data_IF_483758594607
#
_entry.id   IF_483758594607
#
_cell.length_a   1.000
_cell.length_b   1.000
_cell.length_c   1.000
_cell.angle_alpha   90.00
_cell.angle_beta   90.00
_cell.angle_gamma   90.00
#
_symmetry.space_group_name_H-M   'P 1'
#
loop_
_entity.id
_entity.type
_entity.pdbx_description
1 polymer ?
#
# COMPACT_ATOMS: atom_id res chain seq x y z
N UNK A 1 10.40 -9.20 -6.24
CA UNK A 1 10.44 -7.54 -6.25
C UNK A 1 10.33 -6.90 -7.59
N UNK A 2 10.21 -6.35 -7.87
CA UNK A 2 9.80 -5.76 -9.14
C UNK A 2 11.19 -4.35 -9.08
N UNK A 3 12.06 -4.61 -10.00
CA UNK A 3 13.55 -4.14 -10.10
C UNK A 3 12.98 -2.38 -9.44
N UNK A 4 13.98 -1.77 -8.67
CA UNK A 4 14.17 -0.42 -9.07
C UNK A 4 13.85 0.28 -10.02
N UNK A 5 13.38 1.71 -10.36
CA UNK A 5 13.33 2.38 -11.28
C UNK A 5 13.96 3.95 -11.92
N UNK A 6 14.76 4.50 -12.45
CA UNK A 6 15.10 5.83 -12.29
C UNK A 6 14.70 6.92 -12.03
N UNK A 7 15.16 7.33 -11.22
CA UNK A 7 13.96 8.93 -11.13
C UNK A 7 13.49 9.55 -12.08
N UNK A 8 14.42 9.94 -12.80
CA UNK A 8 13.95 10.26 -14.15
C UNK A 8 12.83 9.57 -14.92
N UNK A 9 12.68 8.60 -15.07
CA UNK A 9 11.61 7.72 -15.18
C UNK A 9 10.30 8.03 -14.28
N UNK A 10 10.78 8.22 -12.99
CA UNK A 10 9.70 8.17 -11.85
C UNK A 10 8.53 9.12 -11.98
N UNK A 11 9.48 10.69 -12.53
CA UNK A 11 8.94 11.52 -12.38
C UNK A 11 8.70 12.42 -13.75
N UNK A 12 8.18 11.44 -15.25
CA UNK A 12 8.38 11.91 -16.71
C UNK A 12 7.43 13.27 -16.93
N UNK A 13 6.84 13.93 -15.46
CA UNK A 13 5.53 14.76 -16.07
C UNK A 13 3.91 14.48 -15.55
N UNK A 14 3.82 15.55 -15.18
CA UNK A 14 2.02 15.31 -14.47
C UNK A 14 1.27 16.04 -15.42
N UNK A 15 0.01 14.80 -15.75
CA UNK A 15 -1.04 14.91 -16.40
C UNK A 15 -2.10 14.76 -15.29
N UNK A 16 -3.72 15.30 -15.21
CA UNK A 16 -4.39 15.31 -15.25
C UNK A 16 -5.20 14.25 -15.38
N UNK A 17 -5.79 13.44 -14.93
CA UNK A 17 -6.80 12.28 -15.92
C UNK A 17 -8.01 12.82 -15.80
N UNK A 18 -8.25 12.53 -17.51
CA UNK A 18 -9.22 12.82 -18.19
C UNK A 18 -11.17 12.24 -17.32
N UNK A 19 -11.22 11.06 -17.23
CA UNK A 19 -11.88 10.74 -17.13
C UNK A 19 -11.79 9.57 -15.61
N UNK A 20 -12.97 8.90 -14.61
CA UNK A 20 -12.37 8.02 -13.58
C UNK A 20 -12.12 6.48 -14.25
N UNK A 21 -12.37 6.22 -15.81
CA UNK A 21 -11.43 4.88 -16.17
C UNK A 21 -10.06 5.07 -16.17
N UNK A 22 -9.59 6.43 -16.75
CA UNK A 22 -8.28 6.81 -16.71
C UNK A 22 -7.78 7.00 -15.74
N UNK A 23 -8.32 7.44 -14.65
CA UNK A 23 -7.69 7.93 -13.34
C UNK A 23 -7.52 6.47 -13.06
N UNK A 24 -8.11 5.34 -12.97
CA UNK A 24 -8.21 4.31 -12.39
C UNK A 24 -6.71 3.06 -12.84
N UNK A 25 -6.94 3.86 -14.30
CA UNK A 25 -6.09 2.58 -15.00
C UNK A 25 -4.52 3.10 -14.88
N UNK A 26 -4.40 4.31 -14.32
CA UNK A 26 -3.17 5.25 -14.29
C UNK A 26 -2.63 4.62 -12.79
N UNK A 27 -3.87 4.86 -12.09
CA UNK A 27 -3.73 4.35 -10.28
C UNK A 27 -2.93 3.27 -10.35
N UNK A 28 -3.66 2.18 -11.05
CA UNK A 28 -3.19 0.45 -10.58
C UNK A 28 -1.66 0.22 -11.74
N UNK A 29 -1.50 1.01 -12.71
CA UNK A 29 -0.70 0.68 -13.86
C UNK A 29 0.50 1.31 -13.03
N UNK A 30 0.34 2.61 -12.87
CA UNK A 30 1.60 3.07 -12.20
C UNK A 30 2.34 2.58 -10.46
N UNK A 31 1.22 2.30 -9.74
CA UNK A 31 1.20 1.35 -8.53
C UNK A 31 2.06 0.05 -8.60
N UNK A 32 1.76 -0.74 -9.77
CA UNK A 32 2.86 -1.61 -10.16
C UNK A 32 3.83 -1.74 -10.65
N UNK A 33 4.02 -0.16 -11.31
CA UNK A 33 5.66 -0.17 -12.03
C UNK A 33 6.47 -0.15 -11.19
N UNK A 34 6.17 1.07 -10.20
CA UNK A 34 6.90 1.67 -9.33
C UNK A 34 7.08 1.36 -7.83
N UNK A 35 6.35 -0.01 -7.68
CA UNK A 35 6.50 -0.40 -6.24
C UNK A 35 7.62 -0.36 -5.30
N UNK A 36 8.76 -0.32 -5.56
CA UNK A 36 10.01 -0.23 -5.74
C UNK A 36 10.01 1.56 -4.63
N UNK A 37 10.12 2.33 -5.35
CA UNK A 37 10.27 3.61 -5.51
C UNK A 37 9.07 4.09 -4.83
N UNK A 38 7.92 3.57 -4.73
CA UNK A 38 6.82 4.00 -3.88
C UNK A 38 7.40 3.26 -2.25
N UNK A 39 7.93 2.08 -2.43
CA UNK A 39 8.50 1.96 -1.16
C UNK A 39 9.54 2.73 -0.68
N UNK A 40 10.53 3.30 -1.19
CA UNK A 40 11.51 4.04 -0.56
C UNK A 40 10.94 5.28 -0.41
N UNK A 41 10.15 6.00 -1.17
CA UNK A 41 9.38 7.07 -0.92
C UNK A 41 8.36 7.01 0.49
N UNK A 42 8.12 5.97 0.43
CA UNK A 42 6.71 5.89 1.85
C UNK A 42 7.54 5.80 3.06
N UNK A 43 9.45 5.26 2.91
CA UNK A 43 10.29 5.03 3.98
C UNK A 43 10.77 6.14 4.08
N UNK A 44 11.05 6.81 3.38
CA UNK A 44 11.76 8.63 3.66
C UNK A 44 10.76 9.45 3.86
N UNK A 45 9.27 9.38 3.67
CA UNK A 45 8.34 9.52 4.97
C UNK A 45 8.34 9.09 6.07
N UNK A 46 8.39 8.21 6.60
CA UNK A 46 8.86 7.56 7.87
C UNK A 46 9.70 7.98 8.56
N UNK A 47 10.97 8.28 8.11
CA UNK A 47 12.18 8.62 8.56
C UNK A 47 12.00 10.39 8.78
N UNK A 48 11.20 10.72 8.15
CA UNK A 48 11.14 12.16 8.33
C UNK A 48 9.95 12.46 9.50
N UNK A 49 9.12 11.66 9.19
CA UNK A 49 7.87 11.91 10.85
C UNK A 49 8.84 11.12 11.96
N UNK A 50 9.80 10.16 11.93
CA UNK A 50 10.39 9.53 13.00
C UNK A 50 11.23 10.52 13.16
N UNK A 51 11.73 11.55 12.99
CA UNK A 51 12.81 12.52 13.41
C UNK A 51 12.07 13.61 13.93
N UNK A 52 10.73 13.74 13.93
CA UNK A 52 9.79 14.57 14.73
C UNK A 52 9.40 13.89 15.84
N UNK A 53 9.14 12.94 15.82
CA UNK A 53 8.41 12.19 17.29
C UNK A 53 9.48 10.78 16.89
N UNK A 54 10.30 10.25 17.16
CA UNK A 54 10.66 9.10 16.96
C UNK A 54 10.14 8.16 17.65
N UNK A 55 9.38 8.19 19.31
CA UNK A 55 8.98 7.56 20.50
C UNK A 55 7.61 7.25 19.96
N UNK A 56 6.66 8.72 19.11
CA UNK A 56 5.65 8.05 18.91
C UNK A 56 5.55 7.32 17.50
N UNK A 57 6.48 7.73 16.35
CA UNK A 57 6.28 6.32 15.39
C UNK A 57 7.20 5.33 15.66
N UNK A 58 7.92 4.76 16.27
CA UNK A 58 8.31 3.61 17.37
C UNK A 58 7.37 3.08 17.90
N UNK A 59 6.64 3.31 18.88
CA UNK A 59 5.89 2.94 19.57
C UNK A 59 4.37 2.75 18.54
N UNK A 60 3.99 3.60 17.62
CA UNK A 60 2.74 3.44 16.72
C UNK A 60 3.21 2.25 16.01
N UNK A 61 4.11 2.14 15.07
CA UNK A 61 5.04 0.95 14.56
C UNK A 61 4.72 -0.47 15.32
N UNK A 62 5.27 -0.51 16.63
CA UNK A 62 5.10 -1.63 17.90
C UNK A 62 3.97 -2.25 17.65
N UNK A 63 2.63 -0.91 18.23
CA UNK A 63 1.29 -1.30 18.44
C UNK A 63 0.35 -1.89 17.25
N UNK A 64 1.10 -1.35 16.48
CA UNK A 64 0.23 -1.52 14.72
C UNK A 64 1.01 -2.78 14.94
N UNK A 65 2.08 -3.36 14.55
CA UNK A 65 2.37 -4.78 14.04
C UNK A 65 1.71 -5.92 15.21
N UNK A 66 1.99 -4.98 16.78
CA UNK A 66 1.31 -6.24 17.29
C UNK A 66 -0.36 -6.64 17.31
N UNK A 67 -0.98 -5.72 17.02
CA UNK A 67 -2.19 -5.73 16.95
C UNK A 67 -2.02 -6.48 15.40
N UNK A 68 -1.52 -6.14 14.35
CA UNK A 68 -1.54 -7.02 12.90
C UNK A 68 -0.97 -8.60 13.40
N UNK A 69 0.21 -8.71 14.30
CA UNK A 69 0.25 -10.41 14.34
C UNK A 69 -1.14 -10.79 15.29
N UNK A 70 -1.48 -10.11 16.31
CA UNK A 70 -2.53 -10.61 17.30
C UNK A 70 -3.84 -11.20 16.28
N UNK A 71 -3.76 -10.23 15.19
CA UNK A 71 -4.85 -10.51 14.38
C UNK A 71 -5.15 -11.66 13.68
N UNK A 72 -3.51 -11.82 13.10
CA UNK A 72 -3.76 -12.95 12.15
C UNK A 72 -3.25 -14.54 12.86
N UNK A 73 -2.75 -14.33 14.12
CA UNK A 73 -2.87 -15.55 15.07
C UNK A 73 -4.03 -15.96 15.23
N UNK A 74 -4.77 -14.66 15.86
CA UNK A 74 -6.18 -15.22 16.05
C UNK A 74 -7.13 -15.58 14.97
N UNK A 75 -6.93 -14.62 14.24
CA UNK A 75 -7.51 -15.21 12.59
C UNK A 75 -7.23 -16.83 12.50
N UNK A 76 -6.51 -17.54 12.95
CA UNK A 76 -6.02 -18.76 12.65
C UNK A 76 -7.01 -20.00 13.73
N UNK A 77 -7.62 -19.03 14.69
CA UNK A 77 -8.26 -20.01 15.56
C UNK A 77 -9.76 -20.54 14.96
N UNK A 78 -9.84 -21.94 15.50
CA UNK A 78 -10.92 -22.55 14.88
C UNK A 78 -12.38 -21.34 14.57
N UNK A 79 -13.15 -21.33 15.55
CA UNK A 79 -14.20 -20.09 15.72
C UNK A 79 -14.10 -18.74 15.31
N UNK A 80 -12.83 -18.51 14.93
CA UNK A 80 -12.73 -17.20 13.83
C UNK A 80 -12.52 -17.62 12.39
N UNK A 81 -11.76 -18.40 12.26
CA UNK A 81 -12.06 -19.24 11.02
C UNK A 81 -13.07 -19.39 10.27
N UNK A 82 -14.02 -20.37 11.33
CA UNK A 82 -15.88 -20.30 10.98
C UNK A 82 -16.46 -18.80 10.94
N UNK A 83 -15.88 -18.28 11.89
CA UNK A 83 -16.62 -16.62 11.31
C UNK A 83 -16.46 -15.91 10.52
N UNK A 84 -14.59 -15.94 10.14
CA UNK A 84 -14.08 -15.34 8.66
C UNK A 84 -14.66 -16.52 7.84
N UNK A 85 -15.17 -17.53 7.49
CA UNK A 85 -15.86 -18.14 6.64
C UNK A 85 -17.25 -17.89 6.49
N UNK A 86 -18.11 -17.42 7.25
CA UNK A 86 -19.59 -16.85 7.40
C UNK A 86 -20.03 -16.07 7.25
N UNK A 87 -19.06 -14.98 7.55
CA UNK A 87 -18.99 -13.53 7.58
C UNK A 87 -17.77 -12.40 7.66
N UNK A 88 -17.03 -12.70 6.02
CA UNK A 88 -15.67 -11.88 5.96
C UNK A 88 -15.85 -10.40 6.61
N UNK A 89 -16.84 -9.43 6.21
CA UNK A 89 -17.23 -8.18 6.57
C UNK A 89 -17.29 -7.88 7.70
N UNK A 90 -17.82 -8.82 9.01
CA UNK A 90 -17.85 -9.31 10.30
C UNK A 90 -16.60 -9.31 10.92
N UNK A 91 -15.87 -10.36 10.46
CA UNK A 91 -14.33 -9.91 10.67
C UNK A 91 -13.35 -8.57 10.59
N UNK A 92 -13.86 -8.27 9.60
CA UNK A 92 -13.06 -7.09 9.39
C UNK A 92 -13.49 -5.89 10.00
N UNK A 93 -14.60 -5.33 10.09
CA UNK A 93 -15.58 -4.25 11.13
C UNK A 93 -15.01 -4.62 12.19
N UNK A 94 -14.44 -5.53 13.54
CA UNK A 94 -13.96 -5.93 14.34
C UNK A 94 -12.75 -5.61 14.52
N UNK A 95 -12.21 -5.73 13.93
CA UNK A 95 -10.61 -5.15 13.43
C UNK A 95 -10.30 -3.56 13.39
N UNK A 96 -11.18 -3.50 12.45
CA UNK A 96 -11.67 -2.04 12.25
C UNK A 96 -11.64 -1.46 13.83
N UNK A 97 -12.90 -1.61 14.60
CA UNK A 97 -12.99 -1.38 15.57
C UNK A 97 -11.75 -1.17 16.87
N UNK A 98 -10.32 -2.26 16.71
CA UNK A 98 -9.80 -2.82 17.24
C UNK A 98 -8.53 -1.69 17.01
N UNK A 99 -8.05 -1.59 15.73
CA UNK A 99 -7.21 -0.72 15.61
C UNK A 99 -7.85 0.90 15.51
N UNK A 100 -9.03 1.04 16.08
CA UNK A 100 -9.84 2.52 16.16
C UNK A 100 -9.45 2.81 17.83
N UNK A 101 -9.64 1.78 18.66
CA UNK A 101 -9.80 1.55 20.24
C UNK A 101 -8.29 1.80 20.08
N UNK A 102 -7.29 1.18 19.84
CA UNK A 102 -5.87 1.15 20.23
C UNK A 102 -4.70 2.60 19.66
N UNK A 103 -5.95 2.93 18.63
CA UNK A 103 -4.88 4.36 17.52
C UNK A 103 -5.62 5.43 18.96
N UNK A 104 -6.70 5.60 19.22
CA UNK A 104 -7.04 6.73 20.70
C UNK A 104 -6.33 6.16 22.17
N UNK A 105 -6.29 4.88 22.45
CA UNK A 105 -5.65 4.14 23.69
C UNK A 105 -3.96 5.23 23.78
N UNK A 106 -3.27 5.10 22.76
CA UNK A 106 -1.61 5.38 22.82
C UNK A 106 -1.78 7.02 21.96
N UNK A 107 -0.92 8.01 22.62
CA UNK A 107 -0.71 8.97 22.07
C UNK A 107 0.39 9.50 21.03
N UNK A 108 1.21 8.21 21.29
CA UNK A 108 2.61 7.95 19.83
C UNK A 108 1.50 7.62 18.62
N UNK A 109 0.08 6.89 18.85
CA UNK A 109 -0.09 6.79 17.03
C UNK A 109 -1.00 7.68 16.66
N UNK A 110 -0.71 9.13 17.05
CA UNK A 110 -1.55 10.01 16.01
C UNK A 110 -0.08 10.05 14.75
N UNK A 111 1.04 10.41 15.57
CA UNK A 111 2.32 10.37 14.78
C UNK A 111 2.47 9.40 13.90
N UNK A 112 2.42 8.30 13.76
CA UNK A 112 2.43 7.00 13.13
C UNK A 112 1.41 7.40 11.91
N UNK A 113 -0.05 7.41 12.51
CA UNK A 113 -1.08 7.43 11.55
C UNK A 113 -0.82 8.57 10.32
N UNK A 114 -0.30 9.65 10.99
CA UNK A 114 -0.11 11.00 10.35
C UNK A 114 0.70 10.45 8.89
N UNK A 115 1.84 9.85 9.43
CA UNK A 115 2.94 9.51 8.40
C UNK A 115 2.14 8.29 7.49
N UNK A 116 1.42 7.61 7.89
CA UNK A 116 0.76 6.71 6.92
C UNK A 116 -0.13 7.33 6.08
N UNK A 117 -1.04 8.64 6.62
CA UNK A 117 -1.59 8.96 5.82
C UNK A 117 -0.96 10.07 4.51
N UNK A 118 0.27 10.64 4.82
CA UNK A 118 1.16 11.33 4.12
C UNK A 118 1.34 10.71 2.90
N UNK A 119 1.85 9.29 3.91
CA UNK A 119 2.79 8.46 2.56
C UNK A 119 1.80 7.86 1.34
N UNK A 120 0.62 7.93 2.03
CA UNK A 120 -0.51 7.19 1.03
C UNK A 120 -1.16 8.46 0.01
N UNK A 121 -1.25 9.62 0.54
CA UNK A 121 -1.31 10.64 -0.54
C UNK A 121 -0.65 11.02 -1.45
N UNK A 122 1.13 11.06 -1.14
CA UNK A 122 1.84 11.40 -1.84
C UNK A 122 2.42 10.09 -3.28
N UNK A 123 1.84 8.94 -2.54
CA UNK A 123 1.88 7.65 -3.28
C UNK A 123 0.89 7.47 -3.98
N UNK A 124 -0.31 8.18 -4.02
CA UNK A 124 -1.61 8.02 -4.88
C UNK A 124 -1.65 9.55 -5.25
N UNK A 125 -1.59 10.59 -4.96
CA UNK A 125 -1.33 11.28 -6.22
C UNK A 125 -0.26 11.45 -7.01
N UNK A 126 0.77 10.78 -7.20
CA UNK A 126 2.27 10.51 -7.97
C UNK A 126 1.59 9.40 -8.96
N UNK A 127 0.61 8.19 -8.39
CA UNK A 127 0.43 7.26 -9.35
C UNK A 127 -0.90 7.97 -10.13
N UNK A 128 -1.39 8.47 -9.74
CA UNK A 128 -2.54 8.96 -10.22
C UNK A 128 -2.49 9.97 -11.40
N UNK A 129 -1.23 11.52 -11.22
CA UNK A 129 -0.82 12.36 -11.66
C UNK A 129 -0.15 11.26 -12.37
N UNK A 130 1.04 11.12 -12.75
CA UNK A 130 1.69 10.70 -13.33
C UNK A 130 1.64 9.93 -15.10
N UNK A 131 2.05 10.88 -15.94
CA UNK A 131 1.32 10.56 -17.04
C UNK A 131 2.90 9.68 -17.50
N UNK A 132 2.69 8.34 -17.44
CA UNK A 132 3.17 7.36 -18.20
C UNK A 132 2.72 6.60 -19.71
N UNK A 133 3.34 6.75 -20.69
CA UNK A 133 2.76 5.83 -22.01
C UNK A 133 3.03 4.42 -21.58
N UNK A 134 1.95 3.27 -20.93
CA UNK A 134 2.20 2.47 -20.74
C UNK A 134 2.76 1.62 -22.14
N UNK A 135 3.80 0.88 -22.36
CA UNK A 135 3.82 -0.33 -23.27
C UNK A 135 3.48 -1.61 -23.23
N UNK A 136 2.68 -2.14 -23.33
CA UNK A 136 2.09 -3.32 -23.60
C UNK A 136 2.97 -4.48 -23.14
N UNK A 137 3.76 -4.57 -24.44
CA UNK A 137 4.49 -5.64 -24.94
C UNK A 137 5.70 -5.48 -24.06
N UNK A 138 6.00 -4.38 -23.32
CA UNK A 138 6.92 -4.46 -21.81
C UNK A 138 6.10 -5.04 -20.61
N UNK A 139 5.48 -4.34 -20.47
CA UNK A 139 4.72 -5.35 -19.45
C UNK A 139 4.27 -6.68 -19.69
N UNK A 140 3.67 -7.40 -20.98
CA UNK A 140 3.69 -8.87 -21.23
C UNK A 140 5.20 -9.77 -20.39
N UNK A 141 6.30 -9.06 -21.48
CA UNK A 141 7.91 -9.39 -20.58
C UNK A 141 7.88 -9.54 -19.17
N UNK A 142 7.32 -8.32 -18.58
CA UNK A 142 7.84 -8.46 -17.28
C UNK A 142 7.28 -9.21 -16.28
N UNK A 143 5.89 -9.24 -16.88
CA UNK A 143 4.80 -10.59 -16.20
C UNK A 143 5.08 -11.75 -16.99
N UNK A 144 6.09 -12.18 -17.50
CA UNK A 144 6.68 -13.16 -17.87
C UNK A 144 7.85 -13.56 -17.33
N UNK A 145 8.19 -12.80 -17.13
CA UNK A 145 9.65 -13.01 -16.21
C UNK A 145 9.07 -13.07 -14.52
N UNK A 146 8.45 -12.16 -14.10
CA UNK A 146 7.33 -12.42 -12.48
C UNK A 146 6.56 -13.61 -12.46
N UNK A 147 7.06 -14.79 -12.54
CA UNK A 147 5.78 -16.13 -13.32
C UNK A 147 5.63 -16.50 -11.89
N UNK A 148 4.49 -16.75 -11.04
CA UNK A 148 4.01 -17.24 -9.84
C UNK A 148 3.72 -16.18 -8.75
N UNK A 149 4.23 -14.81 -9.15
CA UNK A 149 4.16 -14.09 -8.23
C UNK A 149 2.27 -12.88 -7.99
N UNK A 150 1.80 -12.11 -7.17
CA UNK A 150 0.19 -12.29 -6.99
C UNK A 150 0.65 -10.93 -8.22
N UNK A 151 1.63 -9.89 -8.35
CA UNK A 151 1.75 -8.99 -9.40
C UNK A 151 1.65 -9.52 -10.43
N UNK A 152 2.96 -10.60 -11.05
CA UNK A 152 2.54 -11.05 -12.27
C UNK A 152 1.43 -11.69 -12.82
N UNK A 153 0.55 -12.05 -12.07
CA UNK A 153 -1.08 -12.71 -12.08
C UNK A 153 -1.58 -11.24 -12.41
N UNK A 154 -1.99 -9.74 -11.09
CA UNK A 154 -2.30 -8.71 -11.86
C UNK A 154 -1.74 -8.25 -13.18
N UNK A 155 -0.32 -7.99 -13.68
CA UNK A 155 0.27 -8.06 -14.81
C UNK A 155 -0.30 -8.78 -15.84
N UNK A 156 -0.89 -10.20 -15.80
CA UNK A 156 -1.24 -10.85 -16.95
C UNK A 156 -3.00 -10.49 -17.06
N UNK A 157 -3.41 -10.30 -15.97
CA UNK A 157 -4.94 -10.04 -15.90
C UNK A 157 -5.27 -8.44 -17.03
N UNK A 158 -4.48 -7.69 -16.68
CA UNK A 158 -3.98 -6.61 -17.16
C UNK A 158 -3.27 -6.61 -18.97
N UNK A 159 -2.42 -7.43 -19.08
CA UNK A 159 -2.15 -7.08 -20.44
C UNK A 159 -2.86 -8.45 -21.36
N UNK A 160 -3.72 -8.29 -21.34
CA UNK A 160 -5.16 -8.79 -22.60
C UNK A 160 -5.63 -8.39 -22.89
#
# INVERSE_FOLDING_TARGET
>A
MPPFRQWRDFFPGWKTPTDSTDFHDRLISNLLYYQTNYLLLSTAVYIIAGFKDPVGVGTGTAVMLAVFLLSAYVGELPPIVDLKRRSPFTFLIINIIVVHFVAKAFVGVGTFLSATAISLAVTVSHASLCNRKVNEVACIKEARELKGTPMGFLLRARGK
#
